data_IF_522505997384
#
_entry.id   IF_522505997384
#
_cell.length_a   1.000
_cell.length_b   1.000
_cell.length_c   1.000
_cell.angle_alpha   90.00
_cell.angle_beta   90.00
_cell.angle_gamma   90.00
#
_symmetry.space_group_name_H-M   'P 1'
#
loop_
_entity.id
_entity.type
_entity.pdbx_description
1 polymer ?
#
# COMPACT_ATOMS: atom_id res chain seq x y z
N UNK A 1 -82.18 -3.52 49.47
CA UNK A 1 -81.76 -2.33 49.94
C UNK A 1 -80.86 -1.77 49.22
N UNK A 2 -81.72 -0.82 48.69
CA UNK A 2 -80.66 0.45 48.13
C UNK A 2 -79.78 0.03 47.00
N UNK A 3 -79.94 0.21 45.95
CA UNK A 3 -80.51 1.60 44.87
C UNK A 3 -79.99 2.71 44.79
N UNK A 4 -78.98 2.96 43.69
CA UNK A 4 -78.56 3.94 42.79
C UNK A 4 -77.80 3.76 41.51
N UNK A 5 -78.36 3.88 40.28
CA UNK A 5 -78.91 4.53 39.39
C UNK A 5 -77.98 5.81 39.02
N UNK A 6 -76.92 5.35 37.84
CA UNK A 6 -77.52 6.67 36.84
C UNK A 6 -76.81 6.61 35.17
N UNK A 7 -77.60 6.36 34.62
CA UNK A 7 -78.04 5.77 33.22
C UNK A 7 -76.90 7.25 31.72
N UNK A 8 -76.47 6.36 30.91
CA UNK A 8 -77.05 6.81 29.70
C UNK A 8 -76.11 6.08 28.27
N UNK A 9 -76.67 5.48 27.71
CA UNK A 9 -77.26 5.68 26.07
C UNK A 9 -76.13 6.96 25.45
N UNK A 10 -75.36 6.96 24.12
CA UNK A 10 -76.37 6.03 22.98
C UNK A 10 -75.09 5.58 21.97
N UNK A 11 -75.78 4.69 21.56
CA UNK A 11 -75.14 4.40 20.10
C UNK A 11 -75.71 5.76 18.81
N UNK A 12 -74.48 5.89 18.12
CA UNK A 12 -75.02 6.19 16.61
C UNK A 12 -73.91 6.60 15.32
N UNK A 13 -73.30 4.98 15.11
CA UNK A 13 -73.50 5.34 13.27
C UNK A 13 -72.58 5.23 12.70
N UNK A 14 -71.67 4.33 12.07
CA UNK A 14 -71.60 4.45 10.75
C UNK A 14 -70.68 3.48 10.01
N UNK A 15 -71.57 2.35 9.22
CA UNK A 15 -70.81 1.69 7.94
C UNK A 15 -70.26 0.56 8.31
N UNK A 16 -70.17 -0.72 8.03
CA UNK A 16 -70.15 -1.79 6.85
C UNK A 16 -68.50 -1.74 6.23
N UNK A 17 -67.80 -2.32 5.70
CA UNK A 17 -67.51 -3.54 5.43
C UNK A 17 -66.22 -4.41 6.04
N UNK A 18 -66.33 -5.97 5.99
CA UNK A 18 -65.13 -6.63 6.80
C UNK A 18 -64.60 -6.69 5.25
N UNK A 19 -63.21 -6.48 5.16
CA UNK A 19 -61.95 -6.82 5.07
C UNK A 19 -61.23 -7.45 5.78
N UNK A 20 -60.80 -8.63 5.87
CA UNK A 20 -59.81 -8.98 6.95
C UNK A 20 -58.39 -9.04 6.66
N UNK A 21 -57.33 -8.45 7.38
CA UNK A 21 -56.34 -8.43 7.62
C UNK A 21 -55.89 -7.35 9.32
N UNK A 22 -56.13 -8.39 9.95
CA UNK A 22 -54.82 -7.93 10.99
C UNK A 22 -54.02 -6.33 11.64
N UNK A 23 -54.49 -6.45 12.67
CA UNK A 23 -53.28 -5.51 13.96
C UNK A 23 -54.05 -4.92 15.17
N UNK A 24 -53.44 -5.58 16.16
CA UNK A 24 -53.07 -4.74 17.71
C UNK A 24 -54.13 -5.59 18.30
N UNK A 25 -54.83 -5.43 19.48
CA UNK A 25 -53.96 -5.08 20.63
C UNK A 25 -54.38 -6.28 21.86
N UNK A 26 -53.48 -6.86 22.69
CA UNK A 26 -53.77 -6.55 24.23
C UNK A 26 -52.34 -6.74 25.07
N UNK A 27 -51.88 -6.05 26.05
CA UNK A 27 -51.09 -6.31 26.47
C UNK A 27 -50.76 -7.77 27.57
N UNK A 28 -49.76 -8.57 27.70
CA UNK A 28 -49.06 -9.42 28.42
C UNK A 28 -47.44 -9.53 28.85
N UNK A 29 -47.27 -8.48 29.93
CA UNK A 29 -46.43 -9.18 30.66
C UNK A 29 -45.28 -9.84 30.37
N UNK A 30 -44.13 -9.30 30.41
CA UNK A 30 -42.49 -9.65 30.51
C UNK A 30 -42.42 -10.85 29.52
N UNK A 31 -41.51 -10.89 28.94
CA UNK A 31 -40.90 -11.50 28.16
C UNK A 31 -39.63 -10.95 27.12
N UNK A 32 -38.38 -11.04 27.60
CA UNK A 32 -37.15 -10.27 27.82
C UNK A 32 -36.86 -9.28 26.57
N UNK A 33 -36.87 -8.25 27.87
CA UNK A 33 -35.74 -6.99 27.65
C UNK A 33 -34.56 -7.18 27.52
N UNK A 34 -34.00 -8.19 26.45
CA UNK A 34 -32.84 -8.56 26.50
C UNK A 34 -32.54 -7.69 24.90
N UNK A 35 -32.65 -5.96 25.70
CA UNK A 35 -32.00 -5.50 24.74
C UNK A 35 -30.73 -5.75 24.84
N UNK A 36 -30.02 -6.27 23.52
CA UNK A 36 -28.93 -7.25 23.75
C UNK A 36 -27.76 -6.21 24.60
N UNK A 37 -27.47 -6.44 25.22
CA UNK A 37 -26.28 -5.82 26.44
C UNK A 37 -25.14 -6.19 25.14
N UNK A 38 -24.82 -5.60 23.90
CA UNK A 38 -23.81 -6.21 23.59
C UNK A 38 -22.84 -6.38 24.65
N UNK A 39 -22.26 -7.36 24.80
CA UNK A 39 -21.09 -7.25 25.62
C UNK A 39 -20.00 -6.38 25.26
N UNK A 40 -19.78 -5.21 26.65
CA UNK A 40 -18.57 -4.43 25.80
C UNK A 40 -17.46 -5.38 25.57
N UNK A 41 -17.27 -5.38 24.13
CA UNK A 41 -16.23 -6.13 23.95
C UNK A 41 -14.76 -5.16 23.72
N UNK A 42 -13.82 -5.95 24.67
CA UNK A 42 -12.49 -5.47 24.87
C UNK A 42 -12.60 -4.92 23.29
N UNK A 43 -12.13 -3.17 23.45
CA UNK A 43 -11.56 -2.87 22.06
C UNK A 43 -10.28 -3.26 22.05
N UNK A 44 -10.42 -3.78 20.24
CA UNK A 44 -9.04 -4.61 19.54
C UNK A 44 -9.20 -3.06 19.06
N UNK A 45 -7.61 -2.82 20.22
CA UNK A 45 -6.91 -1.27 19.88
C UNK A 45 -5.56 -1.67 19.39
N UNK A 46 -4.84 -1.28 17.89
CA UNK A 46 -4.14 -1.67 17.86
C UNK A 46 -3.04 -0.29 17.39
N UNK A 47 -1.64 -0.72 17.74
CA UNK A 47 -0.57 0.40 17.55
C UNK A 47 0.50 0.20 17.02
N UNK A 48 0.89 0.93 15.77
CA UNK A 48 2.39 0.69 15.27
C UNK A 48 3.42 1.71 15.85
N UNK A 49 4.10 1.17 17.13
CA UNK A 49 5.45 1.89 17.47
C UNK A 49 6.33 2.09 16.31
N UNK A 50 6.73 1.09 15.53
CA UNK A 50 8.21 1.73 14.72
C UNK A 50 7.41 0.69 13.49
N UNK A 51 7.69 1.06 12.03
CA UNK A 51 8.17 2.57 11.87
C UNK A 51 6.94 3.99 12.32
N UNK A 52 7.75 4.98 12.39
CA UNK A 52 6.33 6.03 12.99
C UNK A 52 6.12 6.75 10.70
N UNK A 53 5.01 6.67 10.97
CA UNK A 53 4.81 7.48 9.81
C UNK A 53 5.06 8.79 9.21
N UNK A 54 5.89 8.67 7.70
CA UNK A 54 6.81 10.09 7.54
C UNK A 54 8.02 9.17 7.40
N UNK A 55 8.48 8.40 8.06
CA UNK A 55 9.77 7.90 8.25
C UNK A 55 10.54 7.76 6.78
N UNK A 56 11.58 8.51 6.48
CA UNK A 56 13.04 8.66 5.40
C UNK A 56 14.02 7.68 6.18
N UNK A 57 14.53 6.75 5.76
CA UNK A 57 15.71 5.60 5.64
C UNK A 57 16.39 5.56 4.63
N UNK A 58 17.76 5.25 5.15
CA UNK A 58 18.43 4.38 3.81
C UNK A 58 18.16 3.20 4.30
N UNK A 59 17.69 2.34 5.13
CA UNK A 59 18.50 1.44 5.60
C UNK A 59 17.42 0.33 4.42
N UNK A 60 18.04 -1.08 4.14
CA UNK A 60 17.52 -1.65 2.92
C UNK A 60 16.11 -2.45 3.80
N UNK A 61 16.46 -2.51 4.85
CA UNK A 61 15.03 -3.31 6.02
C UNK A 61 13.80 -2.41 6.61
N UNK A 62 13.18 -2.39 6.93
CA UNK A 62 12.60 -1.45 8.52
C UNK A 62 11.89 -2.84 9.32
N UNK A 63 12.03 -2.74 10.24
CA UNK A 63 11.22 -3.41 11.37
C UNK A 63 9.38 -2.77 11.58
N UNK A 64 9.12 -3.49 11.55
CA UNK A 64 7.12 -3.11 11.91
C UNK A 64 6.94 -4.02 13.61
N UNK A 65 6.91 -3.28 14.68
CA UNK A 65 6.46 -3.38 16.09
C UNK A 65 5.79 -2.67 16.61
N UNK A 66 4.83 -3.35 17.18
CA UNK A 66 3.75 -2.83 17.92
C UNK A 66 3.12 -3.33 18.75
N UNK A 67 1.95 -3.28 19.03
CA UNK A 67 0.73 -3.62 19.87
C UNK A 67 -0.12 -3.64 20.11
N UNK A 68 -1.28 -4.78 20.66
CA UNK A 68 -2.25 -5.02 20.37
C UNK A 68 -2.83 -5.47 21.29
N UNK A 69 -3.85 -4.65 22.28
CA UNK A 69 -4.55 -4.48 23.40
C UNK A 69 -6.00 -5.73 22.97
N UNK A 70 -5.84 -6.59 22.92
CA UNK A 70 -7.50 -7.49 22.72
C UNK A 70 -6.78 -8.78 24.08
N UNK A 71 -7.65 -9.58 24.60
CA UNK A 71 -7.29 -10.92 25.29
C UNK A 71 -7.58 -12.02 24.34
N UNK A 72 -8.13 -11.89 23.27
CA UNK A 72 -8.50 -12.57 22.54
C UNK A 72 -8.43 -12.62 20.50
N UNK A 73 -6.70 -12.67 20.84
CA UNK A 73 -6.59 -12.35 19.11
C UNK A 73 -6.38 -13.42 18.13
N UNK A 74 -7.04 -13.22 17.37
CA UNK A 74 -6.94 -14.66 15.94
C UNK A 74 -5.94 -14.35 15.14
N UNK A 75 -5.76 -13.17 14.43
CA UNK A 75 -4.79 -13.31 13.19
C UNK A 75 -4.44 -11.83 13.34
N UNK A 76 -3.03 -11.50 12.88
CA UNK A 76 -2.66 -10.41 12.68
C UNK A 76 -1.95 -11.02 11.52
N UNK A 77 -1.84 -9.73 10.64
CA UNK A 77 -1.30 -9.48 9.14
C UNK A 77 -0.30 -8.30 9.01
N UNK A 78 0.96 -8.51 9.04
CA UNK A 78 1.45 -7.32 8.18
C UNK A 78 1.79 -7.44 6.21
N UNK A 79 1.49 -6.24 6.15
CA UNK A 79 1.35 -6.06 4.58
C UNK A 79 2.31 -5.13 4.68
N UNK A 80 3.09 -5.04 3.31
CA UNK A 80 3.52 -3.73 2.62
C UNK A 80 3.06 -3.57 1.00
N UNK A 81 2.17 -2.44 1.05
CA UNK A 81 2.46 -2.01 -0.40
C UNK A 81 1.05 -3.19 -0.74
N UNK A 82 0.16 -3.43 0.01
CA UNK A 82 -0.73 -4.65 -0.13
C UNK A 82 -0.48 -5.82 -0.45
N UNK A 83 1.03 -6.54 -0.49
CA UNK A 83 1.61 -7.46 -0.16
C UNK A 83 1.58 -8.29 0.80
N UNK A 84 0.88 -9.43 1.28
CA UNK A 84 0.79 -10.15 2.29
C UNK A 84 2.71 -10.24 2.83
N UNK A 85 2.77 -10.66 3.58
CA UNK A 85 4.04 -11.09 4.38
C UNK A 85 3.88 -12.17 5.71
N UNK A 86 3.38 -12.92 4.72
CA UNK A 86 3.00 -13.98 6.22
C UNK A 86 1.47 -13.74 7.19
N UNK A 87 1.58 -14.91 7.63
CA UNK A 87 0.20 -14.52 8.52
C UNK A 87 0.81 -14.87 10.17
N UNK A 88 0.89 -14.00 10.40
CA UNK A 88 1.73 -14.16 12.12
C UNK A 88 0.82 -14.58 13.48
N UNK A 89 1.19 -16.29 13.74
CA UNK A 89 0.49 -17.06 14.32
C UNK A 89 0.75 -16.19 15.92
N UNK A 90 0.56 -15.30 16.22
CA UNK A 90 0.93 -14.38 17.77
C UNK A 90 0.27 -15.38 18.39
N UNK A 91 0.38 -16.21 19.12
CA UNK A 91 0.13 -16.48 20.77
C UNK A 91 0.53 -15.45 21.78
N UNK A 92 0.04 -14.17 20.94
CA UNK A 92 0.50 -12.98 22.14
C UNK A 92 -0.41 -13.43 23.28
N UNK A 93 1.04 -13.60 24.50
CA UNK A 93 1.05 -13.51 25.85
C UNK A 93 0.79 -11.83 26.33
N UNK A 94 1.41 -11.45 25.87
CA UNK A 94 2.01 -9.65 26.05
C UNK A 94 1.39 -8.41 24.94
N UNK A 95 0.48 -8.87 24.00
CA UNK A 95 -0.16 -7.98 23.05
C UNK A 95 0.68 -7.30 22.04
N UNK A 96 2.06 -7.86 21.93
CA UNK A 96 3.58 -7.34 21.17
C UNK A 96 3.66 -7.97 20.07
N UNK A 97 3.70 -7.35 18.77
CA UNK A 97 4.15 -8.13 17.65
C UNK A 97 5.86 -7.14 16.62
N UNK A 98 6.49 -8.24 16.31
CA UNK A 98 7.59 -7.38 15.63
C UNK A 98 7.68 -8.38 14.10
N UNK A 99 8.12 -7.64 13.49
CA UNK A 99 8.57 -8.63 12.02
C UNK A 99 9.40 -7.47 11.38
N UNK A 100 10.04 -8.22 10.16
CA UNK A 100 11.02 -7.23 9.33
C UNK A 100 10.71 -7.80 7.97
N UNK A 101 11.21 -6.45 7.25
CA UNK A 101 11.16 -6.80 5.41
C UNK A 101 12.07 -6.10 4.74
N UNK A 102 12.91 -6.51 3.56
CA UNK A 102 13.29 -6.14 3.03
C UNK A 102 12.72 -4.66 2.42
N UNK A 103 12.89 -3.22 2.01
CA UNK A 103 12.48 -1.99 1.37
C UNK A 103 12.97 -2.04 -0.22
N UNK A 104 12.19 -1.81 -0.68
CA UNK A 104 12.79 -1.21 -2.10
C UNK A 104 12.81 0.46 -1.89
N UNK A 105 13.53 1.02 -2.82
CA UNK A 105 13.78 2.70 -2.74
C UNK A 105 12.72 3.45 -3.06
N UNK A 106 12.15 4.61 -2.23
CA UNK A 106 11.21 5.28 -2.55
C UNK A 106 10.07 4.90 -1.26
N UNK A 107 8.49 5.46 -1.90
CA UNK A 107 7.31 5.21 -0.77
C UNK A 107 6.44 4.05 -0.37
N UNK A 108 6.72 3.43 0.71
CA UNK A 108 6.12 2.05 1.06
C UNK A 108 4.80 2.32 2.06
N UNK A 109 4.01 1.65 1.99
CA UNK A 109 2.48 1.89 2.75
C UNK A 109 2.68 0.47 3.62
N UNK A 110 3.41 0.56 4.94
CA UNK A 110 3.15 -0.51 5.92
C UNK A 110 1.72 -0.49 6.35
N UNK A 111 1.01 -1.70 6.31
CA UNK A 111 -0.72 -2.14 7.31
C UNK A 111 -0.23 -3.32 7.87
N UNK A 112 -0.60 -3.19 8.94
CA UNK A 112 -1.18 -3.98 10.09
C UNK A 112 -2.20 -4.44 10.06
N UNK A 113 -2.89 -5.42 9.83
CA UNK A 113 -4.54 -5.73 10.03
C UNK A 113 -4.66 -6.67 11.81
N UNK A 114 -5.27 -6.40 12.04
CA UNK A 114 -5.51 -7.49 13.40
C UNK A 114 -6.88 -8.10 13.62
N UNK A 115 -7.46 -9.24 13.71
CA UNK A 115 -8.72 -9.76 13.96
C UNK A 115 -8.64 -10.68 15.47
N UNK A 116 -9.74 -10.40 16.20
CA UNK A 116 -9.89 -11.24 16.98
C UNK A 116 -10.59 -12.43 17.06
N UNK A 117 -11.02 -13.48 18.08
CA UNK A 117 -11.77 -14.74 18.15
C UNK A 117 -13.32 -14.38 17.94
N UNK A 118 -13.93 -13.44 18.12
CA UNK A 118 -15.35 -12.96 17.96
C UNK A 118 -15.64 -12.29 16.56
N UNK A 119 -14.29 -12.11 16.01
CA UNK A 119 -14.57 -11.49 14.47
C UNK A 119 -14.49 -10.44 14.43
N UNK A 120 -13.91 -9.39 15.55
CA UNK A 120 -13.76 -8.25 15.30
C UNK A 120 -12.49 -7.97 14.62
N UNK A 121 -12.04 -6.80 13.63
CA UNK A 121 -11.24 -6.48 13.00
C UNK A 121 -10.66 -4.89 13.09
N UNK A 122 -9.50 -4.73 13.33
CA UNK A 122 -8.88 -3.47 13.73
C UNK A 122 -8.27 -3.40 12.38
N UNK A 123 -7.68 -1.89 11.37
CA UNK A 123 -6.08 -1.81 10.55
C UNK A 123 -5.91 -0.58 11.32
N UNK A 124 -3.74 -0.76 11.46
CA UNK A 124 -3.48 0.46 11.14
C UNK A 124 -2.32 0.39 10.16
N UNK A 125 -2.28 1.77 9.24
CA UNK A 125 -0.99 2.07 8.15
C UNK A 125 -0.05 2.82 8.52
N UNK A 126 1.18 3.05 7.64
CA UNK A 126 2.08 3.82 7.83
C UNK A 126 2.99 4.11 7.02
N UNK A 127 2.99 5.29 6.48
CA UNK A 127 3.96 5.67 5.44
C UNK A 127 5.44 5.56 5.93
N UNK A 128 6.38 5.01 4.52
CA UNK A 128 7.67 4.97 5.49
C UNK A 128 8.69 5.73 3.76
N UNK A 129 9.54 6.17 3.81
CA UNK A 129 10.61 6.20 2.60
C UNK A 129 11.65 5.63 2.63
N UNK A 130 12.22 4.73 1.54
CA UNK A 130 13.48 4.66 1.89
C UNK A 130 14.20 5.72 0.75
N UNK A 131 15.54 6.48 1.05
CA UNK A 131 15.85 7.46 0.10
C UNK A 131 17.03 6.71 -0.70
N UNK A 132 17.03 6.95 -1.84
CA UNK A 132 18.19 6.29 -2.70
C UNK A 132 18.59 7.28 -3.42
N UNK A 133 20.14 7.39 -3.74
CA UNK A 133 20.72 8.33 -4.85
C UNK A 133 21.67 7.66 -5.21
N UNK A 134 21.50 7.84 -6.55
CA UNK A 134 22.48 6.85 -7.85
C UNK A 134 23.33 8.47 -8.28
N UNK A 135 24.61 8.40 -8.48
CA UNK A 135 25.58 9.47 -8.69
C UNK A 135 26.42 8.44 -9.66
N UNK A 136 26.19 8.57 -11.16
CA UNK A 136 27.25 7.83 -12.33
C UNK A 136 28.03 9.32 -13.15
N UNK A 137 29.20 9.26 -13.74
CA UNK A 137 30.07 10.07 -14.25
C UNK A 137 29.97 9.57 -15.70
N UNK A 138 29.40 10.51 -16.51
CA UNK A 138 29.23 10.16 -18.25
C UNK A 138 30.74 9.54 -18.66
N UNK A 139 30.77 8.38 -19.28
CA UNK A 139 31.05 7.51 -20.12
C UNK A 139 31.99 6.88 -18.91
N UNK A 140 31.27 6.60 -17.20
CA UNK A 140 32.52 5.85 -16.53
C UNK A 140 31.74 5.20 -16.36
N UNK A 141 32.73 3.87 -15.71
CA UNK A 141 31.67 2.53 -15.09
C UNK A 141 31.38 2.87 -13.19
N UNK A 142 32.32 3.89 -12.74
CA UNK A 142 31.97 4.21 -11.34
C UNK A 142 30.93 4.75 -11.00
N UNK A 143 29.96 4.40 -10.05
CA UNK A 143 29.13 4.88 -9.33
C UNK A 143 29.11 5.18 -7.79
N UNK A 144 28.21 5.97 -7.38
CA UNK A 144 27.95 6.25 -5.89
C UNK A 144 26.34 6.14 -6.05
N UNK A 145 26.44 4.85 -4.77
CA UNK A 145 25.07 4.75 -4.57
C UNK A 145 24.90 5.56 -2.87
N UNK A 146 24.21 6.23 -2.70
CA UNK A 146 24.16 7.04 -1.70
C UNK A 146 26.02 7.55 -1.26
N UNK A 147 26.16 7.13 -0.50
CA UNK A 147 27.85 7.17 -0.18
C UNK A 147 28.82 6.31 -0.57
N UNK A 148 27.96 5.32 -0.79
CA UNK A 148 28.62 3.82 -1.14
C UNK A 148 29.31 4.03 -2.54
N UNK A 149 30.86 3.42 -3.22
CA UNK A 149 31.05 3.08 -4.17
C UNK A 149 31.03 1.80 -5.14
N UNK A 150 29.91 2.44 -6.35
CA UNK A 150 29.54 1.15 -6.81
C UNK A 150 30.11 0.96 -8.06
N UNK A 151 30.16 -0.16 -9.06
CA UNK A 151 30.52 -0.21 -10.38
C UNK A 151 28.96 -0.53 -11.37
N UNK A 152 29.11 0.27 -12.18
CA UNK A 152 28.43 -0.44 -13.43
C UNK A 152 28.74 -1.26 -14.15
N UNK A 153 28.20 -2.68 -14.54
CA UNK A 153 28.41 -3.42 -15.89
C UNK A 153 29.07 -2.74 -17.33
N UNK A 154 28.17 -1.31 -17.64
CA UNK A 154 28.37 -0.59 -18.37
C UNK A 154 28.20 1.33 -18.40
N UNK A 155 28.40 1.86 -18.63
CA UNK A 155 28.56 3.43 -18.24
C UNK A 155 26.93 3.64 -18.83
N UNK A 156 27.20 4.78 -18.04
CA UNK A 156 25.70 5.88 -18.17
C UNK A 156 26.58 6.52 -19.81
N UNK A 157 25.75 6.81 -20.57
CA UNK A 157 25.97 6.84 -22.14
C UNK A 157 25.53 8.48 -22.45
N UNK A 158 26.27 9.57 -22.90
CA UNK A 158 25.35 10.44 -23.49
C UNK A 158 24.95 10.20 -25.34
N UNK A 159 23.60 9.92 -25.64
CA UNK A 159 23.35 9.38 -26.88
C UNK A 159 22.03 10.02 -27.38
N UNK A 160 22.33 10.90 -28.72
CA UNK A 160 21.29 12.15 -29.05
C UNK A 160 21.12 13.09 -28.29
N UNK A 161 21.83 13.52 -27.51
CA UNK A 161 21.91 14.75 -26.70
C UNK A 161 21.03 14.54 -25.38
N UNK A 162 20.88 13.37 -24.98
CA UNK A 162 20.25 13.00 -23.99
C UNK A 162 21.48 11.42 -22.88
N UNK A 163 20.86 11.35 -21.79
CA UNK A 163 21.84 10.83 -20.32
C UNK A 163 21.06 9.61 -20.75
N UNK A 164 21.52 8.23 -20.98
CA UNK A 164 21.12 6.78 -21.43
C UNK A 164 21.94 5.72 -20.19
N UNK A 165 20.91 5.65 -18.80
CA UNK A 165 20.96 5.06 -18.49
C UNK A 165 21.17 3.60 -18.25
N UNK A 166 21.98 2.48 -17.84
CA UNK A 166 22.30 0.96 -18.26
C UNK A 166 20.69 0.38 -17.58
N UNK A 167 20.20 0.39 -18.01
CA UNK A 167 18.49 -0.07 -17.16
C UNK A 167 18.96 -1.01 -16.24
N UNK A 168 19.49 -2.32 -15.90
CA UNK A 168 20.26 -3.47 -15.35
C UNK A 168 20.56 -3.26 -14.06
N UNK A 169 21.49 -2.16 -14.24
CA UNK A 169 22.31 -1.69 -12.85
C UNK A 169 21.41 -0.92 -12.30
N UNK A 170 20.72 0.40 -12.92
CA UNK A 170 19.83 1.24 -12.30
C UNK A 170 18.75 0.32 -11.24
N UNK A 171 18.04 -0.55 -11.99
CA UNK A 171 17.16 -1.15 -11.56
C UNK A 171 17.80 -1.95 -10.02
N UNK A 172 18.75 -2.68 -10.07
CA UNK A 172 19.33 -3.06 -8.94
C UNK A 172 19.75 -2.43 -7.46
N UNK A 173 20.59 -1.11 -8.18
CA UNK A 173 20.76 -0.25 -7.39
C UNK A 173 18.81 0.96 -6.41
N UNK A 174 18.08 0.68 -7.00
CA UNK A 174 17.12 1.20 -7.06
C UNK A 174 16.00 -0.25 -5.99
N UNK A 175 16.44 -1.45 -5.93
CA UNK A 175 15.72 -2.40 -5.45
C UNK A 175 14.32 -2.71 -6.50
N UNK A 176 14.14 -2.17 -7.66
CA UNK A 176 13.31 -2.37 -8.82
C UNK A 176 13.84 -3.83 -9.19
N UNK A 177 12.30 -4.43 -9.77
CA UNK A 177 12.46 -5.81 -10.04
C UNK A 177 12.11 -5.21 -11.89
N UNK A 178 12.94 -6.59 -12.51
CA UNK A 178 12.88 -6.01 -14.29
C UNK A 178 12.53 -7.53 -14.89
N UNK A 179 11.55 -7.70 -15.61
CA UNK A 179 11.13 -8.64 -16.37
C UNK A 179 10.88 -8.06 -17.54
N UNK A 180 11.94 -9.07 -18.42
CA UNK A 180 12.07 -9.09 -20.20
C UNK A 180 10.93 -10.09 -20.85
N UNK A 181 10.16 -9.89 -21.53
CA UNK A 181 9.40 -10.30 -22.68
C UNK A 181 10.14 -10.16 -23.96
N UNK A 182 11.28 -11.20 -24.23
CA UNK A 182 12.06 -11.57 -25.48
C UNK A 182 10.89 -10.91 -27.12
N UNK A 183 10.07 -11.98 -27.35
CA UNK A 183 9.34 -12.21 -28.72
C UNK A 183 8.79 -10.97 -28.31
N UNK A 184 7.96 -10.36 -27.84
CA UNK A 184 7.71 -8.82 -27.81
C UNK A 184 8.93 -7.14 -27.42
N UNK A 185 10.01 -7.60 -26.97
CA UNK A 185 10.77 -6.98 -26.60
C UNK A 185 10.22 -5.60 -25.24
N UNK A 186 9.26 -6.40 -24.60
CA UNK A 186 8.70 -5.83 -23.38
C UNK A 186 9.23 -5.88 -22.39
N UNK A 187 9.57 -5.15 -21.52
CA UNK A 187 9.96 -4.79 -20.17
C UNK A 187 8.97 -4.53 -19.32
N UNK A 188 8.48 -4.93 -18.07
CA UNK A 188 8.14 -4.49 -17.09
C UNK A 188 9.16 -4.44 -15.94
N UNK A 189 8.69 -3.18 -15.43
CA UNK A 189 10.00 -2.69 -14.38
C UNK A 189 8.82 -2.28 -13.11
N UNK A 190 9.19 -2.92 -11.93
CA UNK A 190 8.18 -2.60 -10.53
C UNK A 190 9.01 -2.23 -9.53
N UNK A 191 8.64 -1.34 -8.95
CA UNK A 191 9.26 -0.86 -7.32
C UNK A 191 8.55 -0.03 -6.65
N UNK A 192 8.15 -1.18 -5.33
CA UNK A 192 7.07 -1.14 -4.74
C UNK A 192 5.39 -1.24 -5.36
N UNK A 193 5.00 -0.17 -5.60
CA UNK A 193 3.31 -0.21 -6.14
C UNK A 193 3.69 0.24 -7.86
N UNK A 194 4.82 0.91 -7.84
CA UNK A 194 5.16 1.38 -9.09
C UNK A 194 4.73 0.04 -10.40
N UNK A 195 4.56 0.72 -11.32
CA UNK A 195 4.57 -0.31 -12.96
C UNK A 195 4.90 -0.02 -14.10
N UNK A 196 5.86 0.31 -14.61
CA UNK A 196 6.31 0.54 -15.79
C UNK A 196 5.88 -0.22 -16.92
N UNK A 197 5.56 -0.20 -17.98
CA UNK A 197 5.63 -1.22 -18.73
C UNK A 197 6.13 -0.20 -20.21
N UNK A 198 7.57 -0.94 -20.75
CA UNK A 198 7.86 -0.25 -22.66
C UNK A 198 8.55 -1.33 -23.15
N UNK A 199 8.72 -0.66 -24.47
CA UNK A 199 9.14 -1.53 -25.18
C UNK A 199 10.79 -1.02 -25.94
N UNK A 200 11.55 -1.98 -26.12
CA UNK A 200 12.88 -1.51 -27.02
C UNK A 200 12.37 -1.22 -28.51
N UNK A 201 12.74 -0.13 -28.91
CA UNK A 201 12.61 0.82 -30.00
C UNK A 201 10.65 1.22 -30.11
N UNK A 202 10.31 1.40 -29.05
CA UNK A 202 9.26 2.47 -28.87
C UNK A 202 8.90 3.28 -28.02
N UNK A 203 8.40 4.58 -28.35
CA UNK A 203 8.25 6.02 -27.22
C UNK A 203 7.10 5.62 -26.58
N UNK A 204 5.95 4.59 -26.99
CA UNK A 204 5.37 4.51 -26.11
C UNK A 204 5.37 3.61 -24.50
N UNK A 205 4.88 3.96 -23.42
CA UNK A 205 5.06 3.34 -22.41
C UNK A 205 3.87 3.61 -21.47
N UNK A 206 3.63 2.69 -20.72
CA UNK A 206 2.57 2.82 -19.32
C UNK A 206 3.24 2.72 -17.90
N UNK A 207 3.00 3.97 -16.96
CA UNK A 207 3.55 4.39 -15.71
C UNK A 207 2.17 4.14 -14.87
N UNK A 208 2.11 3.51 -14.13
CA UNK A 208 1.49 3.02 -13.21
C UNK A 208 0.01 2.78 -14.12
N UNK A 209 -0.01 2.52 -15.03
CA UNK A 209 -1.49 1.99 -15.62
C UNK A 209 -1.69 3.02 -16.97
N UNK A 210 -1.17 4.40 -16.70
CA UNK A 210 -1.20 5.89 -17.50
C UNK A 210 0.32 5.70 -18.69
N UNK A 211 -0.89 6.38 -19.63
CA UNK A 211 0.23 6.12 -21.12
C UNK A 211 1.16 7.08 -20.52
N UNK A 212 2.22 7.23 -21.47
CA UNK A 212 3.62 7.85 -20.53
C UNK A 212 4.66 7.63 -22.53
N UNK A 213 5.11 9.00 -23.11
CA UNK A 213 6.18 9.16 -24.00
C UNK A 213 7.83 8.88 -23.15
N UNK A 214 8.28 8.11 -24.38
CA UNK A 214 9.85 8.07 -23.85
C UNK A 214 10.73 8.08 -25.07
N UNK A 215 11.24 9.84 -24.90
CA UNK A 215 12.29 10.14 -25.60
C UNK A 215 13.87 10.33 -25.11
N UNK A 216 14.59 9.62 -25.83
CA UNK A 216 14.54 8.90 -26.78
C UNK A 216 13.97 7.60 -26.75
N UNK A 217 13.96 6.45 -27.70
CA UNK A 217 13.45 5.37 -27.61
C UNK A 217 14.54 4.44 -26.34
N UNK A 218 13.89 3.32 -25.77
CA UNK A 218 14.70 2.50 -25.50
C UNK A 218 15.38 1.73 -26.66
N UNK A 219 16.94 1.21 -26.12
CA UNK A 219 17.48 0.53 -27.19
C UNK A 219 18.65 -0.22 -26.66
N UNK A 220 19.25 -1.30 -27.01
CA UNK A 220 19.89 -2.32 -27.21
C UNK A 220 21.72 -2.04 -27.24
N UNK A 221 22.92 -1.82 -26.74
CA UNK A 221 23.87 -1.31 -26.98
C UNK A 221 24.85 -2.63 -26.44
N UNK A 222 25.31 -2.90 -27.09
CA UNK A 222 26.43 -3.96 -26.72
C UNK A 222 25.76 -5.53 -25.38
N UNK A 223 24.43 -5.37 -25.97
CA UNK A 223 23.49 -6.34 -25.04
C UNK A 223 22.74 -6.04 -23.83
N UNK A 224 23.09 -4.72 -23.33
CA UNK A 224 22.35 -3.63 -22.68
C UNK A 224 21.50 -3.08 -22.72
N UNK A 225 20.20 -3.06 -22.14
CA UNK A 225 19.11 -2.32 -22.23
C UNK A 225 19.42 -1.01 -21.81
N UNK A 226 19.29 0.44 -22.60
CA UNK A 226 19.55 1.44 -22.15
C UNK A 226 17.97 2.38 -22.36
N UNK A 227 18.27 3.40 -21.24
CA UNK A 227 16.47 3.91 -21.26
C UNK A 227 17.30 5.19 -20.98
N UNK A 228 16.69 6.46 -21.15
CA UNK A 228 16.76 7.83 -21.01
C UNK A 228 16.79 7.82 -19.20
N UNK A 229 17.43 8.55 -18.70
CA UNK A 229 17.78 8.65 -17.17
C UNK A 229 16.32 9.32 -16.70
N UNK A 230 15.98 10.39 -17.31
CA UNK A 230 14.51 11.06 -16.80
C UNK A 230 13.42 10.43 -17.04
N UNK A 231 13.14 9.66 -17.89
CA UNK A 231 11.93 8.76 -17.99
C UNK A 231 12.44 7.40 -17.10
N UNK A 232 13.48 7.34 -16.71
CA UNK A 232 13.72 6.19 -15.51
C UNK A 232 13.24 6.55 -14.14
N UNK A 233 13.71 7.74 -13.84
CA UNK A 233 13.40 8.35 -12.58
C UNK A 233 12.07 8.48 -12.96
N UNK A 234 11.37 9.00 -13.34
CA UNK A 234 9.53 9.59 -13.00
C UNK A 234 9.24 7.77 -13.60
N UNK A 235 9.63 6.79 -14.13
CA UNK A 235 9.10 5.57 -14.01
C UNK A 235 9.68 5.31 -12.83
N UNK A 236 9.89 5.63 -11.69
CA UNK A 236 10.58 4.83 -9.99
C UNK A 236 10.39 5.90 -9.38
N UNK A 237 9.29 6.73 -9.64
CA UNK A 237 8.39 8.07 -8.81
C UNK A 237 9.79 8.93 -8.33
N UNK A 238 10.93 9.09 -9.07
CA UNK A 238 11.93 10.07 -8.53
C UNK A 238 12.47 11.52 -9.51
N UNK A 239 13.49 12.03 -8.85
CA UNK A 239 14.43 13.02 -10.20
C UNK A 239 15.57 12.59 -10.40
N UNK A 240 15.96 13.52 -11.81
CA UNK A 240 17.04 13.40 -12.16
C UNK A 240 18.09 15.06 -11.76
N UNK A 241 18.67 14.93 -11.25
CA UNK A 241 20.14 16.09 -11.23
C UNK A 241 21.21 16.21 -12.32
N UNK A 242 21.88 17.33 -12.38
CA UNK A 242 22.97 17.29 -13.21
C UNK A 242 24.02 18.21 -12.99
N UNK A 243 25.42 17.61 -12.67
CA UNK A 243 26.58 18.80 -12.26
C UNK A 243 27.36 18.64 -13.66
N UNK A 244 27.55 19.92 -14.16
CA UNK A 244 28.22 20.09 -15.62
C UNK A 244 29.44 20.07 -15.37
N UNK A 245 30.24 20.27 -14.34
CA UNK A 245 31.66 20.12 -13.94
C UNK A 245 32.00 18.93 -13.96
N UNK A 246 31.13 18.34 -13.40
CA UNK A 246 31.87 16.51 -13.36
C UNK A 246 31.09 15.97 -14.11
N UNK A 247 30.32 16.62 -14.84
CA UNK A 247 29.79 15.44 -15.40
C UNK A 247 28.81 14.44 -14.82
N UNK A 248 28.41 14.51 -14.01
CA UNK A 248 27.68 13.56 -12.99
C UNK A 248 25.90 13.51 -13.25
N UNK A 249 25.51 12.88 -13.73
CA UNK A 249 24.51 12.06 -13.39
C UNK A 249 23.57 11.89 -12.21
N UNK A 250 23.10 12.98 -11.40
CA UNK A 250 22.33 12.22 -10.31
C UNK A 250 21.14 11.60 -10.28
N UNK A 251 20.46 10.70 -9.88
CA UNK A 251 19.03 9.96 -9.98
C UNK A 251 18.66 9.57 -9.28
N UNK A 252 17.50 9.78 -8.47
CA UNK A 252 17.19 10.17 -6.46
C UNK A 252 15.92 9.81 -6.63
N UNK A 253 15.32 8.90 -5.54
CA UNK A 253 13.91 9.08 -5.08
C UNK A 253 13.69 9.15 -3.70
N UNK A 254 13.38 10.10 -3.10
CA UNK A 254 12.53 10.47 -1.97
C UNK A 254 11.76 9.66 -1.22
#
# INVERSE_FOLDING_TARGET
MLESVTAMRSTEKFKIVNKNLQIISLGVIILALVFSIKPILAELKLHIEVPVSGLHTRSETIDVIGTISDSSIAQVKVTFDGATIGEMNLQCKDGRFQTQKELGSGKTVVSVFAKDKAGNQTESGVVVFRDCTVNTVLGSNKAFVNADEEWLLNPTQLISNRSMVPLRDYCQFFGAQLTWDAPTRKLVMTLGRRKTQFQIGSSKATVDGKPASVDPVPQIIFGSTYVPARFFAQAIGGGVGWHKESKTLSVSVP
#
